data_IF_331558286206
#
_entry.id   IF_331558286206
#
_cell.length_a   1.000
_cell.length_b   1.000
_cell.length_c   1.000
_cell.angle_alpha   90.00
_cell.angle_beta   90.00
_cell.angle_gamma   90.00
#
_symmetry.space_group_name_H-M   'P 1'
#
loop_
_entity.id
_entity.type
_entity.pdbx_description
1 polymer ?
#
# COMPACT_ATOMS: atom_id res chain seq x y z
N UNK A 1 2.34 -13.35 -2.61
CA UNK A 1 3.92 -14.43 -3.09
C UNK A 1 4.24 -13.44 -4.10
N UNK A 2 5.98 -13.28 -3.73
CA UNK A 2 7.02 -12.64 -4.57
C UNK A 2 8.03 -13.62 -4.43
N UNK A 3 8.71 -13.73 -6.06
CA UNK A 3 9.55 -14.53 -6.37
C UNK A 3 10.93 -13.90 -5.82
N UNK A 4 10.73 -12.81 -5.16
CA UNK A 4 11.98 -12.17 -3.86
C UNK A 4 12.31 -12.46 -2.82
N UNK A 5 10.77 -13.17 -2.50
CA UNK A 5 10.75 -13.56 -1.09
C UNK A 5 11.68 -14.08 -0.70
N UNK A 6 12.07 -14.24 1.04
CA UNK A 6 13.37 -14.90 1.23
C UNK A 6 12.55 -16.06 2.18
N UNK A 7 11.18 -16.57 1.91
CA UNK A 7 10.43 -17.45 2.92
C UNK A 7 10.05 -18.13 2.13
N UNK A 8 10.03 -19.43 2.54
CA UNK A 8 9.24 -20.69 1.71
C UNK A 8 8.36 -20.77 2.70
N UNK A 9 7.08 -21.21 2.05
CA UNK A 9 5.99 -21.29 2.25
C UNK A 9 5.12 -22.42 1.14
N UNK A 10 4.02 -23.30 1.81
CA UNK A 10 3.74 -24.60 1.55
C UNK A 10 2.10 -23.67 1.42
N UNK A 11 1.52 -23.95 -0.06
CA UNK A 11 0.43 -23.80 -0.13
C UNK A 11 -0.84 -24.91 -0.45
N UNK A 12 -1.76 -25.13 0.49
CA UNK A 12 -3.10 -25.45 -0.13
C UNK A 12 -4.07 -24.73 -1.09
N UNK A 13 -4.16 -24.94 -2.25
CA UNK A 13 -4.95 -23.65 -2.90
C UNK A 13 -6.20 -23.69 -3.50
N UNK A 14 -6.47 -25.42 -2.55
CA UNK A 14 -7.84 -25.56 -2.75
C UNK A 14 -8.43 -25.30 -1.40
N UNK A 15 -7.77 -25.20 -0.12
CA UNK A 15 -8.19 -24.93 1.34
C UNK A 15 -8.28 -23.03 1.92
N UNK A 16 -7.04 -22.77 0.47
CA UNK A 16 -6.49 -21.16 0.51
C UNK A 16 -5.79 -21.12 2.08
N UNK A 17 -4.55 -21.97 2.48
CA UNK A 17 -4.02 -21.94 3.62
C UNK A 17 -2.73 -22.20 3.23
N UNK A 18 -1.98 -21.60 3.76
CA UNK A 18 -0.31 -21.44 3.92
C UNK A 18 0.55 -21.47 4.77
N UNK A 19 1.18 -22.51 4.81
CA UNK A 19 1.85 -22.59 6.01
C UNK A 19 3.71 -22.55 5.73
N UNK A 20 4.22 -21.29 6.42
CA UNK A 20 5.69 -21.16 6.31
C UNK A 20 6.52 -22.94 7.11
N UNK A 21 7.79 -22.83 6.04
CA UNK A 21 8.46 -23.98 6.13
C UNK A 21 8.87 -24.34 7.67
N UNK A 22 9.29 -22.96 8.47
CA UNK A 22 9.32 -23.56 10.25
C UNK A 22 8.58 -23.81 10.49
N UNK A 23 6.96 -24.09 10.17
CA UNK A 23 6.31 -24.86 10.96
C UNK A 23 5.45 -26.09 9.97
N UNK A 24 6.47 -26.52 9.38
CA UNK A 24 5.89 -28.07 8.30
C UNK A 24 6.25 -28.92 8.54
N UNK A 25 5.51 -29.55 10.10
CA UNK A 25 5.64 -30.54 10.64
C UNK A 25 4.43 -31.40 10.31
N UNK A 26 4.96 -32.43 10.53
CA UNK A 26 3.49 -33.19 10.54
C UNK A 26 2.43 -33.43 11.11
N UNK A 27 2.88 -33.31 12.76
CA UNK A 27 1.78 -32.74 13.76
C UNK A 27 1.19 -31.43 13.27
N UNK A 28 1.46 -30.79 12.91
CA UNK A 28 1.25 -29.45 12.33
C UNK A 28 0.24 -29.38 10.58
N UNK A 29 0.54 -30.04 10.18
CA UNK A 29 -0.33 -30.93 9.05
C UNK A 29 -1.28 -31.29 9.40
N UNK A 30 -1.44 -32.60 10.26
CA UNK A 30 -1.94 -32.82 11.08
C UNK A 30 -3.20 -32.10 11.60
N UNK A 31 -2.98 -31.27 12.52
CA UNK A 31 -3.68 -30.32 13.01
C UNK A 31 -4.18 -29.87 12.41
N UNK A 32 -3.90 -29.20 11.32
CA UNK A 32 -4.85 -28.30 10.30
C UNK A 32 -5.11 -28.98 9.34
N UNK A 33 -5.58 -30.46 9.12
CA UNK A 33 -6.00 -30.98 8.05
C UNK A 33 -5.39 -30.80 6.52
N UNK A 34 -4.16 -30.42 6.82
CA UNK A 34 -3.26 -30.63 5.33
C UNK A 34 -2.12 -31.97 5.06
N UNK A 35 -2.86 -31.97 3.78
CA UNK A 35 -1.60 -33.55 3.35
C UNK A 35 -0.71 -33.03 2.26
N UNK A 36 0.77 -33.05 2.63
CA UNK A 36 1.97 -33.07 2.20
C UNK A 36 1.95 -32.94 0.51
N UNK A 37 0.99 -34.01 -0.05
CA UNK A 37 0.73 -34.26 -1.32
C UNK A 37 0.08 -33.14 -2.47
N UNK A 38 -1.03 -32.38 -1.50
CA UNK A 38 -2.06 -31.22 -1.64
C UNK A 38 -1.10 -29.88 -2.01
N UNK A 39 0.33 -29.53 -0.98
CA UNK A 39 0.70 -28.32 -0.78
C UNK A 39 1.73 -27.97 -2.43
N UNK A 40 1.63 -26.88 -2.70
CA UNK A 40 2.96 -26.09 -3.65
C UNK A 40 3.62 -25.55 -3.13
N UNK A 41 4.92 -25.87 -2.92
CA UNK A 41 6.20 -24.93 -2.25
C UNK A 41 6.35 -23.50 -3.56
N UNK A 42 6.16 -22.03 -2.47
CA UNK A 42 6.29 -21.06 -3.54
C UNK A 42 6.87 -20.24 -2.18
N UNK A 43 7.55 -18.85 -2.79
CA UNK A 43 7.93 -17.65 -1.81
C UNK A 43 7.36 -16.90 -1.53
N UNK A 44 7.65 -16.33 -0.21
CA UNK A 44 6.42 -15.11 0.27
C UNK A 44 7.77 -14.01 1.02
N UNK A 45 6.97 -12.88 0.67
CA UNK A 45 7.53 -11.69 2.15
C UNK A 45 6.47 -12.00 3.20
N UNK A 46 7.34 -12.35 4.32
CA UNK A 46 6.92 -12.02 5.71
C UNK A 46 6.47 -10.42 6.10
N UNK A 47 5.61 -10.04 5.64
CA UNK A 47 5.24 -9.02 6.08
C UNK A 47 4.86 -8.69 7.47
N UNK A 48 4.50 -9.53 8.18
CA UNK A 48 3.70 -10.04 9.80
C UNK A 48 3.71 -11.05 10.15
N UNK A 49 3.48 -10.93 11.32
CA UNK A 49 3.39 -12.47 12.17
C UNK A 49 2.78 -12.37 13.19
N UNK A 50 1.98 -13.51 14.16
CA UNK A 50 1.02 -13.44 15.40
C UNK A 50 2.04 -14.57 15.83
N UNK A 51 2.31 -14.57 17.47
CA UNK A 51 2.64 -15.44 18.15
C UNK A 51 1.81 -15.79 19.59
N UNK A 52 1.36 -16.85 19.41
CA UNK A 52 0.83 -17.28 20.88
C UNK A 52 1.85 -17.77 21.90
N UNK A 53 2.36 -16.29 23.03
CA UNK A 53 3.37 -16.92 23.96
C UNK A 53 3.14 -17.38 25.08
N UNK A 54 1.72 -17.21 25.01
CA UNK A 54 1.13 -18.32 26.23
C UNK A 54 1.75 -17.64 28.21
N UNK A 55 1.87 -17.73 29.06
CA UNK A 55 2.77 -17.39 29.92
C UNK A 55 4.18 -16.91 30.05
N UNK A 56 4.92 -17.69 29.19
CA UNK A 56 6.27 -17.51 29.37
C UNK A 56 6.93 -16.68 29.54
N UNK A 57 6.09 -15.07 29.11
CA UNK A 57 7.12 -14.37 29.52
C UNK A 57 6.68 -13.46 31.04
N UNK A 58 5.09 -14.17 31.20
CA UNK A 58 4.34 -13.13 32.57
C UNK A 58 5.64 -13.52 33.79
N UNK A 59 5.49 -15.22 33.49
CA UNK A 59 5.93 -15.86 34.57
C UNK A 59 7.02 -15.89 35.04
N UNK A 60 7.80 -15.48 33.85
CA UNK A 60 9.23 -15.40 34.15
C UNK A 60 9.88 -13.94 34.77
N UNK A 61 9.02 -13.05 34.47
CA UNK A 61 8.72 -11.57 34.69
C UNK A 61 8.03 -11.40 36.47
N UNK A 62 7.34 -12.50 36.68
CA UNK A 62 6.50 -12.54 38.13
C UNK A 62 5.15 -11.73 38.07
N UNK A 63 4.83 -11.55 37.02
CA UNK A 63 3.44 -10.95 36.29
C UNK A 63 2.44 -11.85 36.70
N UNK A 64 1.32 -11.57 37.62
CA UNK A 64 -0.16 -12.02 37.71
C UNK A 64 -0.70 -11.46 37.72
N UNK A 65 -2.59 -12.24 37.86
CA UNK A 65 -3.40 -11.50 38.11
C UNK A 65 -3.59 -12.51 38.82
N UNK A 66 -4.93 -11.57 40.12
CA UNK A 66 -6.32 -12.56 40.95
C UNK A 66 -7.15 -12.76 40.16
N UNK A 67 -7.49 -13.98 39.98
CA UNK A 67 -9.32 -13.98 39.33
C UNK A 67 -10.50 -13.67 40.58
N UNK A 68 -11.78 -14.20 39.98
CA UNK A 68 -12.90 -13.89 40.27
C UNK A 68 -12.89 -14.46 41.80
N UNK A 69 -12.04 -15.35 42.38
CA UNK A 69 -11.85 -15.86 43.45
C UNK A 69 -10.70 -15.68 44.21
N UNK A 70 -10.14 -14.75 43.68
CA UNK A 70 -9.27 -14.22 44.72
C UNK A 70 -7.66 -14.86 44.19
N UNK A 71 -7.62 -16.37 43.24
CA UNK A 71 -6.57 -17.33 43.21
C UNK A 71 -5.85 -16.27 42.36
N UNK A 72 -4.03 -16.44 42.53
CA UNK A 72 -3.15 -15.76 41.73
C UNK A 72 -3.15 -16.80 40.25
N UNK A 73 -3.26 -16.38 39.24
CA UNK A 73 -3.10 -16.47 37.57
C UNK A 73 -1.87 -16.22 37.18
N UNK A 74 -1.70 -16.72 36.21
CA UNK A 74 -1.06 -16.59 34.97
C UNK A 74 -1.52 -15.93 34.01
N UNK A 75 -0.84 -14.69 33.40
CA UNK A 75 -1.30 -14.04 32.29
C UNK A 75 -1.19 -14.50 30.75
N UNK A 76 -1.65 -15.38 29.81
CA UNK A 76 -1.83 -15.35 28.59
C UNK A 76 -1.86 -14.39 27.93
N UNK A 77 -0.44 -14.24 26.90
CA UNK A 77 -0.13 -13.45 26.48
C UNK A 77 0.16 -13.80 24.53
N UNK A 78 -0.27 -13.10 23.90
CA UNK A 78 -0.14 -12.65 22.43
C UNK A 78 0.63 -11.32 22.03
N UNK A 79 1.42 -12.01 21.04
CA UNK A 79 2.03 -10.42 20.37
C UNK A 79 1.83 -10.74 19.10
N UNK A 80 1.71 -9.34 17.95
CA UNK A 80 1.38 -9.38 16.90
C UNK A 80 2.31 -8.26 16.41
N UNK A 81 3.09 -8.60 15.31
CA UNK A 81 4.30 -7.79 14.41
C UNK A 81 3.67 -7.42 12.92
N UNK A 82 3.58 -6.47 12.57
CA UNK A 82 3.87 -6.09 11.42
C UNK A 82 4.97 -5.32 10.72
N UNK A 83 5.84 -5.78 9.62
CA UNK A 83 6.63 -4.92 9.26
C UNK A 83 6.93 -3.58 8.42
N UNK A 84 6.12 -2.94 8.80
CA UNK A 84 5.87 -1.47 8.35
C UNK A 84 6.88 -0.94 7.09
N UNK A 85 8.02 -0.80 7.80
CA UNK A 85 9.14 -0.88 6.20
C UNK A 85 9.34 -1.58 5.73
N UNK A 86 9.29 -3.28 5.58
CA UNK A 86 9.17 -3.97 4.32
C UNK A 86 7.61 -4.03 3.77
N UNK A 87 6.75 -3.64 4.43
CA UNK A 87 5.24 -3.56 3.81
C UNK A 87 6.06 -2.49 2.34
N UNK A 88 6.65 -1.30 2.54
CA UNK A 88 7.28 -0.36 1.68
C UNK A 88 7.75 -1.23 0.58
N UNK A 89 9.31 -1.83 1.03
CA UNK A 89 9.40 -2.62 -0.04
C UNK A 89 9.06 -3.32 -1.06
N UNK A 90 7.87 -4.40 -0.46
CA UNK A 90 6.48 -5.22 -0.92
C UNK A 90 6.22 -4.54 -2.40
N UNK A 91 5.53 -2.95 -1.67
CA UNK A 91 4.61 -2.51 -2.00
C UNK A 91 5.65 -2.15 -3.62
N UNK A 92 6.63 -1.36 -3.77
CA UNK A 92 8.12 -1.20 -4.53
C UNK A 92 8.07 -2.34 -5.51
N UNK A 93 8.17 -3.62 -4.71
CA UNK A 93 8.46 -4.55 -5.76
C UNK A 93 6.70 -5.22 -6.43
N UNK A 94 5.82 -5.41 -5.52
CA UNK A 94 4.96 -5.93 -6.51
C UNK A 94 4.23 -4.65 -7.86
N UNK A 95 4.42 -3.99 -7.11
CA UNK A 95 3.36 -2.10 -7.59
C UNK A 95 4.21 -1.24 -8.00
N UNK A 96 4.63 -1.61 -9.17
CA UNK A 96 5.72 -1.07 -9.97
C UNK A 96 5.80 -1.36 -11.32
N UNK A 97 5.86 0.10 -12.39
CA UNK A 97 5.95 -0.77 -13.51
C UNK A 97 7.44 -0.57 -14.00
N UNK A 98 7.86 -0.42 -16.03
CA UNK A 98 9.01 -0.19 -16.17
C UNK A 98 9.56 1.52 -15.86
N UNK A 99 7.98 2.41 -15.70
CA UNK A 99 7.97 3.97 -15.66
C UNK A 99 8.27 3.87 -14.32
N UNK A 100 7.92 3.27 -12.87
CA UNK A 100 8.18 3.46 -11.61
C UNK A 100 6.81 2.98 -10.91
N UNK A 101 6.76 3.59 -9.45
CA UNK A 101 5.71 3.17 -8.80
C UNK A 101 4.28 3.42 -9.29
N UNK A 102 3.12 2.32 -8.29
CA UNK A 102 2.31 2.35 -8.70
C UNK A 102 1.25 2.22 -7.55
N UNK A 103 1.09 2.98 -7.00
CA UNK A 103 0.25 3.17 -5.75
C UNK A 103 -1.12 2.74 -5.62
N UNK A 104 -1.72 1.93 -4.74
CA UNK A 104 -2.75 1.82 -4.24
C UNK A 104 -3.76 3.58 -3.92
N UNK A 105 -4.68 3.84 -4.27
CA UNK A 105 -5.17 5.09 -3.80
C UNK A 105 -5.22 5.41 -2.63
N UNK A 106 -5.48 3.77 -1.57
CA UNK A 106 -5.19 4.09 -0.09
C UNK A 106 -4.65 4.44 0.46
N UNK A 107 -3.16 4.66 0.49
CA UNK A 107 -1.72 3.98 0.54
C UNK A 107 -0.66 5.14 -0.02
N UNK A 108 -1.48 6.40 -1.02
CA UNK A 108 -0.49 6.55 -1.98
C UNK A 108 -0.47 8.31 -1.31
N UNK A 109 0.95 8.80 -1.01
CA UNK A 109 1.52 9.88 -0.24
C UNK A 109 0.86 11.37 -0.60
N UNK A 110 -0.05 11.23 -2.27
CA UNK A 110 -1.08 12.06 -2.21
C UNK A 110 -1.73 11.80 -3.21
N UNK A 111 -2.78 12.21 -3.08
CA UNK A 111 -3.94 11.74 -4.21
C UNK A 111 -3.72 12.25 -5.74
N UNK A 112 -3.18 12.99 -6.04
CA UNK A 112 -2.94 13.91 -7.00
C UNK A 112 -1.63 14.76 -7.27
N UNK A 113 -0.91 14.01 -8.84
CA UNK A 113 0.04 15.31 -8.87
C UNK A 113 -0.09 15.83 -10.17
N UNK A 114 -0.11 17.49 -9.72
CA UNK A 114 -0.41 18.65 -10.41
C UNK A 114 0.57 19.54 -10.96
N UNK A 115 0.89 19.09 -12.31
CA UNK A 115 1.92 19.85 -13.09
C UNK A 115 1.23 20.99 -14.00
N UNK A 116 2.11 21.87 -13.53
CA UNK A 116 1.60 23.28 -14.24
C UNK A 116 2.92 23.05 -15.59
N UNK A 117 2.27 23.34 -17.17
CA UNK A 117 3.36 23.21 -18.15
C UNK A 117 3.00 25.19 -18.42
N UNK A 118 3.91 26.12 -17.85
CA UNK A 118 3.60 27.70 -18.20
C UNK A 118 2.70 27.99 -17.85
N UNK A 119 1.63 27.42 -16.74
CA UNK A 119 0.28 28.46 -16.28
C UNK A 119 0.26 28.38 -15.16
N UNK A 120 1.11 28.89 -14.66
CA UNK A 120 1.91 29.03 -13.17
C UNK A 120 0.57 29.16 -12.53
N UNK A 121 -0.19 30.65 -12.68
CA UNK A 121 -1.14 31.31 -11.69
C UNK A 121 -2.42 30.58 -11.74
N UNK A 122 -2.55 29.86 -12.81
CA UNK A 122 -4.12 28.90 -12.84
C UNK A 122 -3.95 27.77 -12.66
N UNK A 123 -2.37 26.93 -12.45
CA UNK A 123 -2.32 25.99 -11.44
C UNK A 123 -2.25 26.50 -9.53
N UNK A 124 -2.03 27.56 -9.57
CA UNK A 124 -2.18 27.64 -8.06
C UNK A 124 -3.25 27.99 -7.97
N UNK A 125 -4.28 28.32 -8.36
CA UNK A 125 -5.79 28.58 -8.30
C UNK A 125 -6.51 27.32 -8.15
N UNK A 126 -6.32 26.22 -9.00
CA UNK A 126 -7.21 24.94 -9.06
C UNK A 126 -6.42 24.48 -8.02
N UNK A 127 -5.10 24.12 -7.83
CA UNK A 127 -4.53 24.07 -6.43
C UNK A 127 -4.71 23.81 -4.92
N UNK A 128 -5.48 25.85 -4.73
CA UNK A 128 -5.90 26.15 -3.72
C UNK A 128 -7.29 25.52 -3.55
N UNK A 129 -8.30 25.45 -4.34
CA UNK A 129 -9.33 25.13 -4.67
C UNK A 129 -9.51 23.38 -4.18
N UNK A 130 -8.47 22.62 -4.96
CA UNK A 130 -8.59 21.45 -4.25
C UNK A 130 -7.83 21.27 -2.92
N UNK A 131 -6.89 21.75 -2.56
CA UNK A 131 -6.42 21.80 -0.93
C UNK A 131 -7.73 22.08 0.02
N UNK A 132 -8.81 23.47 -0.37
CA UNK A 132 -9.86 23.92 0.45
C UNK A 132 -11.06 22.57 0.72
N UNK A 133 -10.70 22.35 -0.66
CA UNK A 133 -11.48 20.41 -0.71
C UNK A 133 -10.69 19.17 0.56
N UNK A 134 -9.92 19.31 0.98
CA UNK A 134 -8.73 18.41 1.91
C UNK A 134 -8.15 17.32 0.70
N UNK A 135 -8.41 17.42 -0.71
CA UNK A 135 -7.60 16.93 -1.66
C UNK A 135 -5.94 16.58 -1.05
N UNK A 136 -5.51 15.94 -0.82
CA UNK A 136 -4.18 15.83 -0.88
C UNK A 136 -3.14 15.69 -2.47
N UNK A 137 -2.66 16.81 -2.66
CA UNK A 137 -2.34 17.54 -3.82
C UNK A 137 -0.72 17.38 -3.96
N UNK A 138 0.52 16.74 -4.45
CA UNK A 138 1.05 17.27 -4.84
C UNK A 138 1.50 18.56 -6.13
N UNK A 139 2.08 19.75 -5.80
CA UNK A 139 2.20 20.52 -6.95
C UNK A 139 3.90 20.51 -7.80
N UNK A 140 3.93 20.13 -8.70
CA UNK A 140 4.98 20.58 -10.03
C UNK A 140 5.03 22.02 -9.90
N UNK A 141 5.19 22.94 -9.20
CA UNK A 141 5.53 24.37 -9.75
C UNK A 141 7.15 24.37 -10.79
N UNK A 142 8.34 23.21 -10.07
CA UNK A 142 9.40 23.48 -10.69
C UNK A 142 9.44 24.04 -12.56
N UNK A 143 10.55 24.74 -12.67
CA UNK A 143 10.83 25.10 -13.78
C UNK A 143 11.94 24.30 -14.65
N UNK A 144 10.89 23.25 -15.22
CA UNK A 144 11.38 22.07 -15.66
C UNK A 144 10.76 21.68 -16.70
N UNK A 145 11.40 20.92 -17.50
CA UNK A 145 10.74 20.47 -19.10
C UNK A 145 9.69 19.44 -19.03
N UNK A 146 8.66 19.71 -19.54
CA UNK A 146 7.27 19.03 -19.58
C UNK A 146 7.60 16.91 -19.19
N UNK A 147 8.82 17.13 -20.54
CA UNK A 147 9.05 15.55 -20.25
C UNK A 147 9.39 15.25 -19.21
N UNK A 148 10.32 16.25 -18.37
CA UNK A 148 11.21 15.68 -16.71
C UNK A 148 9.72 15.52 -16.08
N UNK A 149 8.46 17.03 -16.04
CA UNK A 149 8.03 16.76 -14.78
C UNK A 149 6.76 15.38 -15.55
N UNK A 150 6.90 14.97 -16.84
CA UNK A 150 5.99 13.32 -17.04
C UNK A 150 6.63 12.41 -16.28
N UNK A 151 8.09 12.52 -16.77
CA UNK A 151 9.22 11.27 -16.11
C UNK A 151 9.08 10.96 -14.76
N UNK A 152 9.25 12.43 -14.07
CA UNK A 152 9.21 12.50 -12.51
C UNK A 152 7.83 11.77 -12.32
N UNK A 153 6.54 12.18 -12.34
CA UNK A 153 5.23 11.99 -12.19
C UNK A 153 5.09 9.94 -12.42
N UNK A 154 5.78 10.33 -13.62
CA UNK A 154 5.59 8.10 -13.75
C UNK A 154 6.15 7.58 -12.79
N UNK A 155 7.47 8.43 -12.48
CA UNK A 155 8.27 7.55 -11.57
C UNK A 155 8.18 7.72 -9.35
N UNK A 156 7.12 8.54 -9.14
CA UNK A 156 6.72 9.05 -8.24
C UNK A 156 5.40 8.19 -7.95
N UNK A 157 4.46 8.04 -9.04
CA UNK A 157 3.66 6.90 -9.19
C UNK A 157 2.48 7.29 -8.33
N UNK A 158 1.96 8.55 -8.12
CA UNK A 158 0.97 8.85 -7.41
C UNK A 158 0.06 8.70 -8.91
N UNK A 159 -1.35 8.23 -7.96
CA UNK A 159 -2.70 7.60 -8.66
C UNK A 159 -2.77 8.25 -9.95
N UNK A 160 -3.47 9.75 -9.51
CA UNK A 160 -4.09 10.73 -10.52
C UNK A 160 -2.61 11.79 -11.12
N UNK A 161 -2.86 12.32 -12.29
CA UNK A 161 -1.78 13.29 -12.66
C UNK A 161 -2.84 13.84 -13.52
N UNK A 162 -2.93 15.13 -13.06
CA UNK A 162 -3.83 16.54 -13.69
C UNK A 162 -2.70 17.34 -14.03
N UNK A 163 -2.93 18.02 -15.43
CA UNK A 163 -1.69 18.69 -16.33
C UNK A 163 -2.62 19.74 -16.64
N UNK A 164 -1.85 21.32 -16.21
CA UNK A 164 -2.32 22.65 -16.70
C UNK A 164 -1.48 22.98 -17.52
N UNK A 165 -1.82 23.22 -18.85
CA UNK A 165 -1.54 24.10 -20.36
C UNK A 165 -2.60 24.41 -20.38
N UNK A 166 -2.41 25.73 -21.67
CA UNK A 166 -2.82 26.41 -22.44
C UNK A 166 -3.93 25.62 -23.65
N UNK A 167 -3.05 24.18 -24.00
CA UNK A 167 -4.37 23.41 -24.51
C UNK A 167 -5.46 22.57 -23.61
N UNK A 168 -5.40 22.58 -22.32
CA UNK A 168 -6.27 21.89 -21.90
C UNK A 168 -7.15 23.37 -20.89
N UNK A 169 -6.81 24.59 -20.93
CA UNK A 169 -7.69 25.15 -20.12
C UNK A 169 -8.15 26.12 -21.64
N UNK A 170 -7.67 26.00 -22.80
CA UNK A 170 -8.80 26.38 -24.02
C UNK A 170 -9.54 25.08 -24.09
N UNK A 171 -9.42 24.03 -23.72
CA UNK A 171 -10.19 22.63 -23.67
C UNK A 171 -11.38 22.69 -22.42
N UNK A 172 -11.11 23.90 -21.46
CA UNK A 172 -12.25 24.17 -20.30
C UNK A 172 -11.77 23.66 -18.93
N UNK A 173 -10.72 22.81 -18.81
CA UNK A 173 -10.40 21.86 -17.44
C UNK A 173 -8.85 21.99 -17.82
N UNK A 174 -8.32 20.64 -16.70
CA UNK A 174 -7.52 20.16 -16.28
C UNK A 174 -7.34 18.73 -17.25
N UNK A 175 -6.10 18.20 -17.98
CA UNK A 175 -6.43 17.07 -18.02
C UNK A 175 -5.55 16.03 -17.43
N UNK A 176 -6.44 15.28 -17.33
CA UNK A 176 -6.61 14.17 -16.05
C UNK A 176 -5.75 12.77 -17.06
N UNK A 177 -4.92 12.03 -15.89
CA UNK A 177 -4.94 10.88 -16.21
C UNK A 177 -4.63 9.66 -15.00
N UNK A 178 -5.31 8.57 -14.86
CA UNK A 178 -4.46 7.82 -13.78
C UNK A 178 -3.19 7.12 -14.16
N UNK A 179 -2.25 6.75 -13.44
CA UNK A 179 -1.01 6.24 -13.52
C UNK A 179 -0.86 5.09 -14.14
N UNK A 180 -1.81 4.13 -14.12
CA UNK A 180 -1.75 2.89 -15.02
C UNK A 180 -2.51 2.35 -16.09
N UNK A 181 -3.18 3.73 -16.34
CA UNK A 181 -4.08 3.99 -18.13
C UNK A 181 -3.24 4.43 -18.75
N UNK A 182 -3.78 4.64 -19.89
CA UNK A 182 -2.62 5.21 -21.27
C UNK A 182 -3.79 6.47 -21.93
N UNK A 183 -5.15 6.03 -21.84
CA UNK A 183 -5.68 7.62 -21.93
C UNK A 183 -5.86 8.96 -21.12
N UNK A 184 -5.80 9.75 -21.56
CA UNK A 184 -6.37 11.17 -20.61
C UNK A 184 -7.72 11.59 -20.97
N UNK A 185 -8.20 12.31 -20.15
CA UNK A 185 -9.40 13.35 -20.00
C UNK A 185 -9.51 14.39 -19.62
N UNK A 186 -10.16 15.35 -20.82
CA UNK A 186 -10.08 17.05 -19.97
C UNK A 186 -11.82 16.81 -19.25
N UNK A 187 -11.23 17.35 -17.83
CA UNK A 187 -12.09 17.24 -16.51
C UNK A 187 -11.96 18.80 -16.27
N UNK A 188 -13.03 19.19 -15.70
CA UNK A 188 -13.67 20.34 -14.72
C UNK A 188 -13.29 20.39 -13.69
N UNK A 189 -12.90 21.49 -12.90
CA UNK A 189 -12.20 21.55 -11.69
C UNK A 189 -13.36 20.73 -10.30
N UNK A 190 -14.38 20.47 -10.61
CA UNK A 190 -15.89 20.20 -10.33
C UNK A 190 -15.66 18.83 -10.19
N UNK A 191 -15.51 17.71 -11.54
CA UNK A 191 -15.37 16.71 -12.07
C UNK A 191 -14.35 16.39 -10.83
N UNK A 192 -13.55 16.49 -10.86
CA UNK A 192 -11.78 16.58 -10.60
C UNK A 192 -12.21 16.13 -8.75
N UNK A 193 -12.79 17.04 -8.66
CA UNK A 193 -13.18 16.68 -7.09
C UNK A 193 -14.42 16.30 -6.92
N UNK A 194 -15.40 15.70 -8.22
CA UNK A 194 -16.02 14.17 -7.11
C UNK A 194 -15.54 13.12 -7.56
N UNK A 195 -14.41 12.92 -8.72
CA UNK A 195 -13.40 11.69 -9.24
C UNK A 195 -12.62 11.26 -7.43
N UNK A 196 -12.22 12.02 -6.80
CA UNK A 196 -11.40 12.21 -5.89
C UNK A 196 -12.32 12.20 -4.56
N UNK A 197 -13.50 12.30 -4.24
CA UNK A 197 -13.88 12.35 -2.94
C UNK A 197 -14.52 10.58 -2.83
N UNK A 198 -13.43 10.32 -1.73
CA UNK A 198 -14.32 8.58 -1.46
C UNK A 198 -15.75 9.35 -0.25
#
# INVERSE_FOLDING_TARGET
MSEVGEDKIYVDEKKRIAINDEIFTDENLEKLGLKREDLVEKKGVEVGNTFHLESKYTDALELFYSDEKGEKQSIVMGCYGIGVSRIMGVIAELLADDKGLVWPENIAPFSMHLLSLGENEEAEKIYAQLLEKGVEVLFDDRDAQAGQKFADSDLIGIPYRAVISKKSLAAGGVEVKKRNESESKIMTVEELLQLLKK
#
